data_IF_446576791347
#
_entry.id   IF_446576791347
#
_cell.length_a   1.000
_cell.length_b   1.000
_cell.length_c   1.000
_cell.angle_alpha   90.00
_cell.angle_beta   90.00
_cell.angle_gamma   90.00
#
_symmetry.space_group_name_H-M   'P 1'
#
loop_
_entity.id
_entity.type
_entity.pdbx_description
1 polymer ?
#
# COMPACT_ATOMS: atom_id res chain seq x y z
N UNK A 1 -6.51 4.15 -29.91
CA UNK A 1 -5.64 5.37 -30.45
C UNK A 1 -6.01 6.45 -29.55
N UNK A 2 -7.11 7.27 -29.02
CA UNK A 2 -7.04 8.04 -27.83
C UNK A 2 -6.47 7.61 -26.92
N UNK A 3 -6.95 6.58 -26.06
CA UNK A 3 -6.60 6.33 -24.92
C UNK A 3 -5.19 6.22 -24.55
N UNK A 4 -3.92 5.88 -25.50
CA UNK A 4 -2.51 5.90 -25.76
C UNK A 4 -2.44 7.33 -25.54
N UNK A 5 -2.78 8.40 -26.00
CA UNK A 5 -2.35 9.61 -26.45
C UNK A 5 -2.68 10.39 -24.97
N UNK A 6 -3.87 9.88 -24.56
CA UNK A 6 -4.26 10.54 -22.88
C UNK A 6 -3.08 9.89 -22.00
N UNK A 7 -2.90 8.78 -21.82
CA UNK A 7 -1.84 8.20 -21.10
C UNK A 7 -0.40 8.51 -21.62
N UNK A 8 -0.09 8.93 -22.54
CA UNK A 8 0.86 9.41 -22.43
C UNK A 8 1.32 10.69 -22.34
N UNK A 9 0.03 11.60 -21.75
CA UNK A 9 -0.26 12.95 -21.51
C UNK A 9 -0.03 13.19 -20.41
N UNK A 10 -0.99 12.11 -19.88
CA UNK A 10 -0.57 12.13 -18.08
C UNK A 10 0.72 11.62 -18.05
N UNK A 11 1.24 10.96 -18.26
CA UNK A 11 2.90 10.23 -18.11
C UNK A 11 3.60 11.60 -18.29
N UNK A 12 4.07 12.02 -19.23
CA UNK A 12 4.61 13.40 -19.57
C UNK A 12 4.16 14.51 -18.09
N UNK A 13 2.79 14.91 -17.90
CA UNK A 13 2.70 16.07 -17.05
C UNK A 13 3.26 14.93 -15.35
N UNK A 14 2.81 13.90 -14.86
CA UNK A 14 3.17 13.35 -13.92
C UNK A 14 5.34 13.38 -14.09
N UNK A 15 6.03 12.94 -15.18
CA UNK A 15 7.27 13.27 -15.36
C UNK A 15 7.82 14.72 -15.23
N UNK A 16 6.72 15.34 -15.64
CA UNK A 16 7.18 16.94 -15.65
C UNK A 16 7.33 17.44 -14.37
N UNK A 17 6.33 16.95 -13.35
CA UNK A 17 6.07 17.63 -12.08
C UNK A 17 7.03 16.94 -11.06
N UNK A 18 7.65 15.11 -11.84
CA UNK A 18 8.35 14.60 -10.84
C UNK A 18 9.73 15.45 -11.00
N UNK A 19 10.31 16.11 -12.13
CA UNK A 19 10.94 16.79 -12.73
C UNK A 19 11.33 18.58 -11.52
N UNK A 20 10.00 18.66 -11.75
CA UNK A 20 9.67 20.01 -10.89
C UNK A 20 10.40 19.58 -9.72
N UNK A 21 9.86 18.47 -8.51
CA UNK A 21 9.68 18.14 -7.66
C UNK A 21 11.51 17.78 -7.18
N UNK A 22 12.03 16.98 -8.07
CA UNK A 22 13.83 16.64 -8.05
C UNK A 22 14.65 17.89 -7.91
N UNK A 23 13.88 19.04 -8.59
CA UNK A 23 14.75 20.55 -8.89
C UNK A 23 14.78 21.29 -7.63
N UNK A 24 13.27 20.99 -7.47
CA UNK A 24 12.67 22.24 -6.33
C UNK A 24 12.25 21.16 -4.56
N UNK A 25 12.62 20.58 -4.73
CA UNK A 25 12.10 19.15 -3.22
C UNK A 25 10.50 19.18 -2.88
N UNK A 26 9.62 20.07 -3.89
CA UNK A 26 8.63 20.29 -3.67
C UNK A 26 7.84 19.61 -2.83
N UNK A 27 8.06 17.95 -2.94
CA UNK A 27 6.89 17.24 -1.66
C UNK A 27 8.27 16.77 -0.53
N UNK A 28 9.57 17.04 -0.23
CA UNK A 28 10.02 16.67 0.59
C UNK A 28 10.84 15.29 0.55
N UNK A 29 10.72 15.15 -1.03
CA UNK A 29 11.20 13.83 -1.01
C UNK A 29 12.30 13.40 -0.66
N UNK A 30 13.55 14.73 -0.52
CA UNK A 30 15.30 14.23 -0.25
C UNK A 30 15.13 14.97 1.16
N UNK A 31 14.21 15.12 1.76
CA UNK A 31 13.97 15.13 3.12
C UNK A 31 13.82 13.50 3.69
N UNK A 32 13.02 12.87 3.61
CA UNK A 32 12.46 11.27 3.74
C UNK A 32 13.60 10.31 3.75
N UNK A 33 14.36 10.54 1.65
CA UNK A 33 15.47 10.13 1.67
C UNK A 33 16.41 10.29 3.23
N UNK A 34 16.47 11.23 3.46
CA UNK A 34 17.95 11.19 4.20
C UNK A 34 17.64 10.84 5.45
N UNK A 35 16.19 10.58 6.18
CA UNK A 35 15.88 10.18 7.11
C UNK A 35 15.85 8.74 7.34
N UNK A 36 15.42 8.19 6.08
CA UNK A 36 15.52 6.54 6.07
C UNK A 36 17.29 6.22 5.48
N UNK A 37 18.41 6.04 6.48
CA UNK A 37 19.22 5.12 5.78
C UNK A 37 18.49 3.30 5.85
N UNK A 38 18.33 2.95 4.51
CA UNK A 38 19.39 3.12 3.49
C UNK A 38 18.52 3.54 2.40
N UNK A 39 17.71 4.07 2.75
CA UNK A 39 16.90 4.58 1.25
C UNK A 39 17.48 5.88 0.79
N UNK A 40 18.03 5.90 0.12
CA UNK A 40 18.43 7.18 -0.81
C UNK A 40 17.57 7.60 -1.56
N UNK A 41 17.77 9.46 -1.46
CA UNK A 41 17.08 9.57 -2.53
C UNK A 41 16.65 8.97 -3.94
N UNK A 42 17.52 8.52 -4.33
CA UNK A 42 17.37 7.84 -5.87
C UNK A 42 16.31 6.31 -5.91
N UNK A 43 16.00 6.21 -4.37
CA UNK A 43 15.07 5.06 -4.65
C UNK A 43 13.45 5.55 -4.25
N UNK A 44 13.67 6.45 -3.87
CA UNK A 44 12.26 7.29 -3.46
C UNK A 44 12.02 8.11 -4.94
N UNK A 45 12.86 7.90 -5.31
CA UNK A 45 12.92 8.77 -6.89
C UNK A 45 12.47 6.60 -7.88
N UNK A 46 13.03 5.86 -7.78
CA UNK A 46 12.69 5.21 -8.67
C UNK A 46 11.98 4.31 -8.23
N UNK A 47 11.39 4.67 -6.95
CA UNK A 47 9.59 3.88 -6.83
C UNK A 47 8.42 4.50 -7.29
N UNK A 48 8.72 6.03 -6.95
CA UNK A 48 7.46 7.00 -7.86
C UNK A 48 7.66 6.72 -9.72
N UNK A 49 9.02 6.48 -9.81
CA UNK A 49 9.08 6.37 -11.80
C UNK A 49 8.88 5.35 -11.74
N UNK A 50 8.87 4.39 -11.16
CA UNK A 50 8.35 2.20 -11.72
C UNK A 50 6.97 2.95 -11.22
N UNK A 51 6.57 2.98 -10.36
CA UNK A 51 5.12 3.18 -9.90
C UNK A 51 4.12 3.82 -11.51
N UNK A 52 4.54 5.51 -11.19
CA UNK A 52 3.98 5.77 -12.01
C UNK A 52 4.05 5.14 -14.11
N UNK A 53 5.04 3.98 -14.33
CA UNK A 53 5.41 3.96 -15.17
C UNK A 53 4.19 2.35 -15.67
N UNK A 54 4.22 2.07 -13.79
CA UNK A 54 3.19 0.46 -14.24
C UNK A 54 2.35 1.21 -14.05
N UNK A 55 1.48 2.31 -13.62
CA UNK A 55 0.56 2.75 -13.70
C UNK A 55 -0.09 3.28 -15.43
N UNK A 56 0.87 3.69 -15.98
CA UNK A 56 0.53 3.83 -17.97
C UNK A 56 0.73 2.69 -18.74
N UNK A 57 2.00 1.81 -18.29
CA UNK A 57 2.10 0.78 -19.55
C UNK A 57 2.01 -0.46 -18.55
N UNK A 58 1.82 -0.74 -17.32
CA UNK A 58 2.19 -2.01 -16.85
C UNK A 58 0.88 -3.34 -17.41
N UNK A 59 -0.75 -2.47 -17.66
CA UNK A 59 -1.39 -3.43 -18.35
C UNK A 59 -1.12 -3.91 -19.74
N UNK A 60 -0.72 -3.38 -19.94
CA UNK A 60 0.09 -3.21 -21.54
C UNK A 60 0.74 -4.40 -21.94
N UNK A 61 2.38 -4.22 -20.77
CA UNK A 61 3.07 -5.07 -20.79
C UNK A 61 2.58 -6.55 -20.49
N UNK A 62 1.73 -6.48 -19.41
CA UNK A 62 1.33 -7.84 -18.83
C UNK A 62 0.72 -8.46 -19.57
N UNK A 63 -0.23 -8.00 -20.89
CA UNK A 63 -0.85 -8.88 -21.90
C UNK A 63 0.04 -9.22 -22.78
N UNK A 64 1.00 -8.85 -23.20
CA UNK A 64 2.34 -9.51 -23.43
C UNK A 64 2.99 -11.02 -23.08
N UNK A 65 3.09 -10.71 -21.45
CA UNK A 65 3.45 -12.03 -21.00
C UNK A 65 2.01 -11.92 -19.67
N UNK A 66 1.17 -12.74 -20.13
CA UNK A 66 0.26 -13.19 -19.74
C UNK A 66 0.69 -14.11 -18.66
N UNK A 67 1.66 -15.28 -18.52
CA UNK A 67 2.07 -16.29 -17.86
C UNK A 67 2.63 -15.84 -17.13
N UNK A 68 3.65 -14.84 -17.20
CA UNK A 68 4.20 -13.79 -16.30
C UNK A 68 3.10 -13.09 -15.13
N UNK A 69 2.14 -12.65 -15.97
CA UNK A 69 1.17 -12.07 -14.88
C UNK A 69 0.08 -13.03 -14.03
N UNK A 70 0.27 -13.86 -14.10
CA UNK A 70 -0.51 -15.01 -13.87
C UNK A 70 0.11 -15.34 -12.61
N UNK A 71 1.50 -15.91 -12.45
CA UNK A 71 2.68 -16.03 -11.48
C UNK A 71 2.54 -14.73 -10.43
N UNK A 72 2.97 -13.56 -11.12
CA UNK A 72 2.39 -12.26 -10.10
C UNK A 72 1.39 -12.28 -9.26
N UNK A 73 0.37 -12.81 -9.90
CA UNK A 73 -0.93 -12.72 -9.20
C UNK A 73 -0.72 -13.97 -7.78
N UNK A 74 -0.32 -14.74 -8.34
CA UNK A 74 -0.21 -15.98 -7.44
C UNK A 74 0.73 -15.39 -5.94
N UNK A 75 1.91 -14.93 -6.39
CA UNK A 75 3.10 -14.47 -5.86
C UNK A 75 2.49 -13.45 -5.29
N UNK A 76 1.84 -11.97 -5.45
CA UNK A 76 1.23 -11.63 -4.22
C UNK A 76 0.15 -11.57 -3.57
N UNK A 77 -1.01 -12.51 -3.83
CA UNK A 77 -1.82 -13.42 -3.08
C UNK A 77 -0.95 -13.81 -1.52
N UNK A 78 0.31 -14.84 -2.28
CA UNK A 78 1.02 -15.43 -1.24
C UNK A 78 1.72 -14.13 -0.18
N UNK A 79 2.41 -13.09 -0.45
CA UNK A 79 3.18 -12.78 0.49
C UNK A 79 2.59 -11.40 0.46
N UNK A 80 1.42 -11.25 0.30
CA UNK A 80 0.34 -10.08 0.66
C UNK A 80 0.52 -9.52 2.49
N UNK A 81 0.03 -11.04 3.10
CA UNK A 81 0.26 -11.01 4.26
C UNK A 81 1.56 -10.38 5.24
N UNK A 82 2.57 -10.78 4.95
CA UNK A 82 4.07 -10.26 4.66
C UNK A 82 4.13 -8.61 4.98
N UNK A 83 3.88 -8.71 3.74
CA UNK A 83 4.01 -7.34 3.35
C UNK A 83 2.92 -6.21 3.78
N UNK A 84 1.88 -6.24 3.86
CA UNK A 84 1.06 -5.76 4.62
C UNK A 84 0.96 -5.34 6.25
N UNK A 85 1.34 -6.59 6.83
CA UNK A 85 2.12 -6.22 8.30
C UNK A 85 3.29 -5.17 8.17
N UNK A 86 4.76 -5.69 7.46
CA UNK A 86 5.78 -4.99 7.35
C UNK A 86 5.61 -3.52 6.50
N UNK A 87 4.22 -2.76 6.28
CA UNK A 87 3.52 -1.96 5.50
C UNK A 87 3.23 -1.16 7.29
N UNK A 88 2.16 -1.70 8.08
CA UNK A 88 1.69 -1.08 9.44
C UNK A 88 2.91 -0.91 10.62
N UNK A 89 3.80 -1.67 10.50
CA UNK A 89 5.05 -2.11 11.23
C UNK A 89 5.65 -0.87 10.68
N UNK A 90 6.53 -0.39 9.77
CA UNK A 90 7.12 0.69 8.96
C UNK A 90 6.65 2.18 9.15
N UNK A 91 5.69 1.96 9.63
CA UNK A 91 4.13 3.41 9.77
C UNK A 91 4.85 3.80 11.02
N UNK A 92 5.24 3.39 12.16
CA UNK A 92 5.38 3.48 13.63
C UNK A 92 6.51 3.38 14.31
N UNK A 93 7.24 1.50 14.15
CA UNK A 93 8.07 0.61 14.71
C UNK A 93 9.35 0.86 14.12
N UNK A 94 10.21 2.13 14.88
CA UNK A 94 11.41 2.29 14.73
C UNK A 94 12.17 0.82 15.01
N UNK A 95 11.98 -0.35 15.28
CA UNK A 95 12.54 -1.66 15.74
C UNK A 95 12.17 -2.74 15.08
N UNK A 96 11.59 -2.67 13.64
CA UNK A 96 10.90 -3.35 12.74
C UNK A 96 11.75 -4.78 13.11
N UNK A 97 12.85 -4.70 12.83
CA UNK A 97 14.10 -5.90 12.69
C UNK A 97 14.27 -6.14 13.92
N UNK A 98 13.55 -5.83 15.23
CA UNK A 98 14.12 -6.07 16.17
C UNK A 98 12.69 -7.42 16.82
N UNK A 99 11.67 -7.27 15.79
CA UNK A 99 10.28 -8.36 16.34
C UNK A 99 10.76 -9.73 16.44
N UNK A 100 10.50 -10.44 17.66
CA UNK A 100 10.66 -11.85 17.81
C UNK A 100 9.89 -12.70 16.63
N UNK A 101 10.28 -14.00 16.51
CA UNK A 101 9.90 -14.68 15.11
C UNK A 101 8.13 -14.47 15.16
N UNK A 102 7.84 -15.23 16.95
CA UNK A 102 6.71 -15.33 17.26
C UNK A 102 5.55 -14.51 17.18
N UNK A 103 5.77 -13.51 17.49
CA UNK A 103 5.19 -12.38 17.49
C UNK A 103 5.25 -11.88 15.99
N UNK A 104 6.17 -11.56 15.30
CA UNK A 104 5.95 -11.58 13.75
C UNK A 104 4.88 -12.53 13.30
N UNK A 105 5.36 -14.00 13.03
CA UNK A 105 4.61 -15.05 12.66
C UNK A 105 2.88 -15.12 13.10
N UNK A 106 2.63 -14.32 14.47
CA UNK A 106 1.52 -14.31 15.02
C UNK A 106 0.46 -13.03 14.23
N UNK A 107 1.22 -12.18 14.12
CA UNK A 107 0.89 -10.77 13.48
C UNK A 107 0.39 -11.03 11.61
N UNK A 108 1.41 -11.59 11.14
CA UNK A 108 1.06 -12.24 9.78
C UNK A 108 -0.42 -13.15 9.77
N UNK A 109 -0.56 -13.96 10.36
CA UNK A 109 -1.11 -14.84 10.49
C UNK A 109 -2.75 -14.05 10.23
N UNK A 110 -2.26 -12.92 11.79
CA UNK A 110 -3.67 -12.09 11.51
C UNK A 110 -3.75 -11.51 10.31
N UNK A 111 -3.12 -10.80 9.36
CA UNK A 111 -3.21 -10.34 8.52
C UNK A 111 -3.27 -11.63 7.19
N UNK A 112 -3.20 -12.64 7.42
CA UNK A 112 -3.41 -13.74 6.57
C UNK A 112 -5.35 -13.89 6.73
N UNK A 113 -5.72 -13.92 7.55
CA UNK A 113 -7.35 -14.06 7.95
C UNK A 113 -7.75 -12.99 7.49
N UNK A 114 -7.16 -11.34 7.70
CA UNK A 114 -7.59 -10.02 6.96
C UNK A 114 -7.90 -10.29 5.80
N UNK A 115 -6.77 -10.59 5.10
CA UNK A 115 -6.73 -10.96 3.50
C UNK A 115 -7.69 -11.65 2.52
N UNK A 116 -7.83 -13.15 3.82
CA UNK A 116 -9.70 -14.07 3.32
C UNK A 116 -10.52 -12.90 3.32
N UNK A 117 -11.08 -12.70 4.32
CA UNK A 117 -11.69 -11.75 4.53
C UNK A 117 -12.19 -10.61 3.69
N UNK A 118 -10.93 -9.70 3.41
CA UNK A 118 -10.88 -8.85 2.25
C UNK A 118 -11.47 -9.11 0.71
N UNK A 119 -10.63 -10.03 0.72
CA UNK A 119 -11.02 -10.92 -0.79
C UNK A 119 -12.35 -11.53 -0.87
N UNK A 120 -12.86 -12.10 0.19
CA UNK A 120 -13.83 -12.63 0.17
C UNK A 120 -15.11 -11.32 0.21
N UNK A 121 -15.11 -10.24 0.92
CA UNK A 121 -16.20 -9.11 1.14
C UNK A 121 -16.18 -8.20 -0.76
N UNK A 122 -14.63 -8.34 -0.93
CA UNK A 122 -14.90 -7.53 -2.35
C UNK A 122 -14.97 -8.05 -3.96
N UNK A 123 -15.03 -9.80 -3.27
CA UNK A 123 -15.25 -10.81 -4.42
C UNK A 123 -14.32 -10.60 -5.99
N UNK A 124 -13.39 -9.82 -5.63
CA UNK A 124 -11.92 -9.93 -6.66
C UNK A 124 -11.02 -9.64 -5.24
N UNK A 125 -10.35 -10.54 -6.38
CA UNK A 125 -8.71 -10.59 -5.43
C UNK A 125 -7.72 -9.72 -5.63
N UNK A 126 -7.56 -9.06 -6.36
CA UNK A 126 -6.80 -7.86 -6.41
C UNK A 126 -7.21 -6.51 -5.78
N UNK A 127 -8.37 -6.52 -6.15
CA UNK A 127 -9.28 -4.99 -5.26
C UNK A 127 -9.29 -5.84 -3.61
N UNK A 128 -9.42 -7.17 -3.06
CA UNK A 128 -9.17 -7.20 -1.76
C UNK A 128 -8.18 -7.06 -1.53
N UNK A 129 -6.86 -7.28 -2.05
CA UNK A 129 -5.52 -6.71 -1.43
C UNK A 129 -5.39 -5.22 -1.52
N UNK A 130 -5.87 -4.91 -2.34
CA UNK A 130 -5.70 -3.28 -2.49
C UNK A 130 -6.65 -2.62 -1.31
N UNK A 131 -7.63 -3.22 -1.14
CA UNK A 131 -8.41 -2.97 0.60
C UNK A 131 -7.55 -3.44 1.94
N UNK A 132 -7.11 -4.19 1.91
CA UNK A 132 -6.51 -4.48 2.85
C UNK A 132 -4.73 -4.05 3.02
N UNK A 133 -4.30 -3.16 2.07
CA UNK A 133 -3.44 -2.53 2.43
C UNK A 133 -3.49 -0.78 2.42
N UNK A 134 -4.16 -0.38 1.98
CA UNK A 134 -5.32 0.73 2.52
C UNK A 134 -5.55 0.79 4.12
N UNK A 135 -5.96 -0.79 4.57
CA UNK A 135 -6.55 -0.47 6.15
C UNK A 135 -5.02 -1.19 6.72
N UNK A 136 -4.26 -1.75 6.24
CA UNK A 136 -2.97 -1.66 6.93
C UNK A 136 -1.75 -0.62 7.28
N UNK A 137 -2.15 0.10 6.35
CA UNK A 137 -1.70 1.80 6.36
C UNK A 137 -2.25 2.43 7.60
N UNK A 138 -3.54 2.42 7.39
CA UNK A 138 -4.40 3.29 8.01
C UNK A 138 -4.49 2.67 9.63
N UNK A 139 -4.15 2.04 10.04
CA UNK A 139 -3.80 1.39 11.61
C UNK A 139 -2.56 1.58 11.61
N UNK A 140 -1.38 1.50 10.65
CA UNK A 140 0.32 2.26 10.93
C UNK A 140 0.12 3.47 10.99
N UNK A 141 -1.38 4.60 10.49
CA UNK A 141 -0.79 5.66 10.68
C UNK A 141 -1.71 5.76 12.08
N UNK A 142 -2.59 4.90 12.41
CA UNK A 142 -2.92 5.43 13.93
C UNK A 142 -2.36 5.30 14.80
N UNK A 143 -1.19 3.85 14.75
CA UNK A 143 -0.36 3.78 15.79
C UNK A 143 0.40 4.69 15.91
N UNK A 144 1.10 5.18 14.98
CA UNK A 144 2.35 6.63 14.76
C UNK A 144 1.69 7.65 16.19
N UNK A 145 0.23 8.20 15.40
CA UNK A 145 0.02 9.28 16.39
C UNK A 145 -0.20 8.75 17.45
N UNK A 146 -1.49 7.58 18.23
CA UNK A 146 -1.14 6.91 19.46
C UNK A 146 0.04 6.57 20.13
N UNK A 147 1.23 6.23 19.41
CA UNK A 147 2.45 6.38 19.88
C UNK A 147 3.20 7.64 20.57
N UNK A 148 2.75 8.31 19.40
CA UNK A 148 2.98 10.16 19.79
C UNK A 148 2.76 10.85 20.57
N UNK A 149 1.39 10.50 20.86
CA UNK A 149 0.78 11.63 22.05
C UNK A 149 0.51 10.82 23.16
N UNK A 150 0.43 8.97 23.60
CA UNK A 150 0.09 8.40 24.61
C UNK A 150 1.21 7.42 25.06
N UNK A 151 2.24 7.47 24.22
CA UNK A 151 3.50 6.42 24.24
C UNK A 151 3.03 4.90 24.29
N UNK A 152 1.87 4.48 23.70
CA UNK A 152 1.42 3.53 23.92
C UNK A 152 0.69 3.15 22.69
N UNK A 153 0.95 2.14 21.36
CA UNK A 153 0.26 1.78 20.22
C UNK A 153 -1.54 1.58 20.74
N UNK A 154 -1.84 1.67 19.25
CA UNK A 154 -3.57 0.56 19.54
C UNK A 154 -3.55 -0.33 20.68
N UNK A 155 -4.76 -0.40 20.94
CA UNK A 155 -5.00 -1.44 22.00
C UNK A 155 -6.66 -2.00 21.65
N UNK A 156 -6.66 -3.25 21.58
CA UNK A 156 -7.96 -3.57 21.43
C UNK A 156 -9.51 -2.91 22.66
N UNK A 157 -8.52 -2.87 23.33
CA UNK A 157 -9.73 -1.67 24.43
C UNK A 157 -10.29 -0.34 24.07
N UNK A 158 -8.98 0.51 23.07
CA UNK A 158 -9.02 1.92 22.15
C UNK A 158 -10.50 1.68 21.73
N UNK A 159 -10.87 0.61 21.39
CA UNK A 159 -12.35 0.68 20.54
C UNK A 159 -13.36 1.41 21.19
N UNK A 160 -13.48 1.57 22.52
CA UNK A 160 -14.21 1.60 23.25
C UNK A 160 -14.46 2.90 24.10
N UNK A 161 -13.21 3.55 23.93
CA UNK A 161 -12.13 5.14 23.97
C UNK A 161 -12.74 6.03 22.51
N UNK A 162 -12.68 5.40 21.91
CA UNK A 162 -12.77 6.01 20.49
C UNK A 162 -13.57 7.27 20.34
N UNK A 163 -15.17 6.83 20.99
CA UNK A 163 -15.52 8.52 21.11
C UNK A 163 -14.85 9.95 22.03
N UNK A 164 -14.44 9.56 23.17
CA UNK A 164 -13.65 10.14 23.92
C UNK A 164 -12.69 10.60 22.98
N UNK A 165 -11.64 9.83 22.35
CA UNK A 165 -10.69 10.43 21.85
C UNK A 165 -10.82 10.76 20.48
N UNK A 166 -11.85 11.30 20.09
CA UNK A 166 -12.29 12.11 18.64
C UNK A 166 -13.07 13.22 19.28
N UNK A 167 -13.28 13.46 20.81
CA UNK A 167 -13.86 14.39 20.85
C UNK A 167 -12.34 15.40 21.53
N UNK A 168 -11.24 14.74 21.47
CA UNK A 168 -9.90 15.34 22.02
C UNK A 168 -9.24 15.73 21.24
N UNK A 169 -9.29 15.21 19.62
CA UNK A 169 -8.64 14.97 18.79
C UNK A 169 -8.37 16.40 17.81
N UNK A 170 -9.62 17.50 17.90
CA UNK A 170 -9.31 18.40 17.25
C UNK A 170 -8.14 19.33 18.00
N UNK A 171 -7.45 19.01 19.22
CA UNK A 171 -7.01 19.56 20.70
C UNK A 171 -5.22 19.40 20.22
N UNK A 172 -5.17 18.37 19.32
CA UNK A 172 -3.62 17.72 18.58
C UNK A 172 -3.42 18.42 17.41
N UNK A 173 -1.91 18.84 17.06
CA UNK A 173 -1.72 19.19 15.87
C UNK A 173 -1.34 17.64 15.40
N UNK A 174 -1.67 17.36 14.08
CA UNK A 174 -1.48 16.45 12.92
C UNK A 174 -0.75 17.24 12.23
N UNK A 175 0.66 16.57 12.55
CA UNK A 175 1.96 16.95 11.46
C UNK A 175 2.68 15.27 10.06
N UNK A 176 2.04 15.43 9.25
CA UNK A 176 2.40 14.56 8.86
C UNK A 176 4.37 14.21 8.86
N UNK A 177 4.52 12.99 9.57
CA UNK A 177 5.59 12.80 9.61
C UNK A 177 6.40 12.21 8.16
N UNK A 178 7.63 12.05 8.10
CA UNK A 178 8.65 11.59 6.72
C UNK A 178 8.07 10.13 6.89
N UNK A 179 8.05 8.94 7.83
CA UNK A 179 7.76 8.00 7.95
C UNK A 179 6.75 7.57 7.16
N UNK A 180 5.67 8.24 7.75
CA UNK A 180 4.47 8.30 7.39
C UNK A 180 4.44 8.69 5.55
N UNK A 181 5.05 9.34 5.00
CA UNK A 181 5.06 10.16 3.35
C UNK A 181 5.67 8.69 2.80
N UNK A 182 7.38 8.25 3.64
CA UNK A 182 7.47 6.93 2.50
C UNK A 182 6.58 5.71 2.62
N UNK A 183 6.22 5.14 3.57
CA UNK A 183 4.97 4.44 3.74
C UNK A 183 3.97 4.33 2.90
N UNK A 184 3.40 5.71 2.67
CA UNK A 184 2.31 6.41 1.81
C UNK A 184 2.97 5.92 -0.08
N UNK A 185 4.53 6.37 -0.47
CA UNK A 185 4.81 5.82 -1.43
C UNK A 185 5.19 4.24 -1.52
N UNK A 186 5.91 3.40 -0.87
CA UNK A 186 4.93 2.27 -0.97
C UNK A 186 3.89 1.73 -0.97
N UNK A 187 2.71 1.88 -0.29
CA UNK A 187 1.68 1.78 -0.80
C UNK A 187 1.09 2.66 -1.86
N UNK A 188 1.73 3.40 -2.10
CA UNK A 188 1.38 3.61 -4.21
C UNK A 188 2.21 3.09 -4.81
N UNK A 189 3.25 2.35 -4.64
CA UNK A 189 3.74 1.56 -5.47
C UNK A 189 3.18 0.05 -5.84
N UNK A 190 2.73 -0.50 -4.74
CA UNK A 190 1.90 -1.60 -4.23
C UNK A 190 0.38 -2.12 -4.97
N UNK A 191 -0.12 -0.32 -4.65
CA UNK A 191 -1.66 -0.08 -5.32
C UNK A 191 -1.73 -0.26 -6.86
N UNK A 192 0.07 0.40 -7.30
CA UNK A 192 -0.36 0.46 -9.00
C UNK A 192 0.15 -1.10 -9.17
N UNK A 193 0.96 -1.78 -8.75
CA UNK A 193 1.14 -2.93 -9.27
C UNK A 193 -0.17 -4.10 -9.32
N UNK A 194 -1.21 -4.04 -8.07
CA UNK A 194 -2.06 -4.95 -8.02
C UNK A 194 -3.26 -3.90 -8.64
N UNK A 195 -3.15 -3.04 -9.22
CA UNK A 195 -4.29 -2.29 -10.18
C UNK A 195 -4.42 -2.64 -11.56
N UNK A 196 -2.46 -3.07 -12.35
CA UNK A 196 -2.50 -3.24 -13.47
C UNK A 196 -2.38 -4.63 -13.60
N UNK A 197 -2.64 -5.86 -12.51
CA UNK A 197 -2.76 -7.09 -12.07
C UNK A 197 -4.21 -7.53 -12.52
N UNK A 198 -4.93 -6.51 -11.72
CA UNK A 198 -6.44 -6.63 -11.92
C UNK A 198 -6.73 -6.07 -12.82
N UNK A 199 -6.69 -5.40 -13.74
CA UNK A 199 -7.17 -5.16 -14.89
C UNK A 199 -6.95 -6.55 -15.87
N UNK A 200 -6.25 -7.49 -15.65
CA UNK A 200 -5.79 -8.00 -16.79
C UNK A 200 -7.25 -9.43 -17.36
N UNK A 201 -8.11 -9.19 -18.27
CA UNK A 201 -9.13 -9.63 -18.48
C UNK A 201 -8.95 -11.44 -17.72
N UNK A 202 -7.76 -11.95 -17.78
CA UNK A 202 -7.92 -13.58 -17.56
C UNK A 202 -8.59 -13.92 -16.55
N UNK A 203 -8.97 -12.64 -15.09
CA UNK A 203 -9.64 -12.71 -13.68
C UNK A 203 -11.18 -12.59 -13.92
N UNK A 204 -11.40 -11.67 -15.07
CA UNK A 204 -12.37 -11.73 -15.26
C UNK A 204 -13.84 -12.29 -15.75
N UNK A 205 -13.26 -13.13 -16.59
CA UNK A 205 -14.25 -13.86 -17.19
C UNK A 205 -15.02 -15.05 -16.24
N UNK A 206 -14.23 -15.44 -15.13
CA UNK A 206 -15.00 -16.42 -14.20
C UNK A 206 -15.81 -15.86 -13.13
N UNK A 207 -15.94 -14.71 -13.36
CA UNK A 207 -16.94 -14.01 -12.04
C UNK A 207 -18.47 -14.68 -12.38
N UNK A 208 -18.95 -14.99 -13.85
CA UNK A 208 -20.40 -14.95 -13.85
C UNK A 208 -20.59 -16.11 -13.52
N UNK A 209 -20.30 -17.29 -13.61
CA UNK A 209 -20.94 -18.37 -13.44
C UNK A 209 -20.73 -19.67 -11.83
N UNK A 210 -20.04 -19.05 -11.14
CA UNK A 210 -19.22 -19.29 -9.76
C UNK A 210 -19.55 -18.68 -8.52
N UNK A 211 -20.55 -18.10 -8.52
CA UNK A 211 -21.00 -17.03 -7.64
C UNK A 211 -21.61 -17.72 -6.55
N UNK A 212 -22.24 -18.80 -6.64
CA UNK A 212 -23.27 -19.66 -5.30
C UNK A 212 -22.03 -20.80 -4.91
N UNK A 213 -20.85 -21.06 -5.19
CA UNK A 213 -20.12 -22.26 -4.44
C UNK A 213 -19.17 -22.14 -3.59
N UNK A 214 -18.97 -20.61 -3.49
CA UNK A 214 -18.36 -20.33 -2.07
C UNK A 214 -19.11 -20.58 -0.61
N UNK A 215 -20.16 -19.69 -0.76
CA UNK A 215 -21.21 -19.52 0.15
C UNK A 215 -22.53 -21.02 0.59
N UNK A 216 -22.41 -21.95 -0.20
CA UNK A 216 -22.93 -22.76 0.73
C UNK A 216 -21.97 -23.92 1.20
#
# INVERSE_FOLDING_TARGET
VYSMSIKMAIGMGILAFYYVNLSHDVIGVTKIANQFPPVSTGMADLMILAATAIWIYGTDVLRWFQECARALYWIFLAITPFLAFFLEELCWNPSVTGISLLNGELNVLIYLILEVLFVCLMQKGMLGLQALYIFAWLVGVLNYYLLKFRGQPFLATDIFALRTAMSVAGQYTFEVAEELAFTFLILYFLFTCMWALGKMEIFQKRTGKKRILILS
#
